data_IF_040408962177
#
_entry.id   IF_040408962177
#
_cell.length_a   1.000
_cell.length_b   1.000
_cell.length_c   1.000
_cell.angle_alpha   90.00
_cell.angle_beta   90.00
_cell.angle_gamma   90.00
#
_symmetry.space_group_name_H-M   'P 1'
#
loop_
_entity.id
_entity.type
_entity.pdbx_description
1 polymer ?
#
# COMPACT_ATOMS: atom_id res chain seq x y z
N UNK A 1 39.93 -7.78 -7.97
CA UNK A 1 38.98 -8.44 -8.43
C UNK A 1 37.31 -8.02 -8.30
N UNK A 2 36.68 -7.82 -8.81
CA UNK A 2 34.85 -7.53 -8.78
C UNK A 2 35.04 -6.70 -7.13
N UNK A 3 35.14 -4.99 -7.99
CA UNK A 3 34.48 -4.27 -6.99
C UNK A 3 32.94 -4.45 -7.17
N UNK A 4 31.89 -4.43 -5.68
CA UNK A 4 30.84 -4.48 -5.71
C UNK A 4 29.83 -3.38 -6.20
N UNK A 5 29.37 -3.64 -7.69
CA UNK A 5 28.53 -2.17 -7.80
C UNK A 5 27.70 -2.05 -7.12
N UNK A 6 27.32 -0.95 -6.67
CA UNK A 6 26.04 -0.55 -6.11
C UNK A 6 24.73 -0.88 -6.54
N UNK A 7 23.77 -1.60 -6.37
CA UNK A 7 22.54 -2.36 -7.25
C UNK A 7 21.84 -1.09 -7.66
N UNK A 8 22.35 -0.20 -8.20
CA UNK A 8 21.31 0.46 -9.26
C UNK A 8 20.25 -0.05 -9.77
N UNK A 9 18.95 -0.45 -9.19
CA UNK A 9 18.11 -1.31 -10.02
C UNK A 9 16.81 -1.03 -9.91
N UNK A 10 15.58 -0.02 -9.35
CA UNK A 10 14.49 0.57 -9.26
C UNK A 10 14.41 1.82 -8.62
N UNK A 11 13.87 1.84 -9.67
CA UNK A 11 12.97 3.65 -9.84
C UNK A 11 12.08 3.64 -8.20
N UNK A 12 12.00 3.13 -7.49
CA UNK A 12 10.90 2.54 -6.39
C UNK A 12 9.49 2.07 -6.56
N UNK A 13 9.94 2.12 -8.03
CA UNK A 13 8.46 2.20 -8.49
C UNK A 13 7.65 0.35 -8.48
N UNK A 14 8.77 -0.45 -8.10
CA UNK A 14 8.00 -1.61 -7.76
C UNK A 14 7.05 -1.96 -6.75
N UNK A 15 7.33 -1.40 -5.31
CA UNK A 15 6.50 -1.55 -4.38
C UNK A 15 5.21 -0.42 -4.56
N UNK A 16 5.42 -0.05 -5.35
CA UNK A 16 4.23 1.60 -5.75
C UNK A 16 3.18 0.56 -6.74
N UNK A 17 3.72 -0.28 -7.68
CA UNK A 17 2.58 -1.20 -8.38
C UNK A 17 2.32 -1.96 -7.79
N UNK A 18 3.02 -2.50 -6.89
CA UNK A 18 2.34 -4.11 -5.89
C UNK A 18 1.52 -3.19 -4.97
N UNK A 19 1.53 -2.24 -4.36
CA UNK A 19 0.19 -1.57 -3.27
C UNK A 19 -0.68 -1.32 -4.14
N UNK A 20 -0.70 -0.82 -5.41
CA UNK A 20 -1.79 -0.18 -6.00
C UNK A 20 -2.26 -1.57 -6.44
N UNK A 21 -2.13 -2.38 -6.77
CA UNK A 21 -2.96 -3.39 -7.47
C UNK A 21 -2.91 -4.14 -5.80
N UNK A 22 -2.77 -4.41 -5.02
CA UNK A 22 -3.44 -4.93 -3.44
C UNK A 22 -4.54 -4.15 -2.97
N UNK A 23 -4.26 -2.35 -3.40
CA UNK A 23 -5.12 -2.11 -3.14
C UNK A 23 -6.62 -2.48 -3.93
N UNK A 24 -6.44 -2.21 -5.03
CA UNK A 24 -7.54 -2.65 -6.05
C UNK A 24 -8.40 -3.86 -5.69
N UNK A 25 -7.58 -4.97 -5.60
CA UNK A 25 -8.36 -5.78 -4.81
C UNK A 25 -8.97 -6.26 -3.39
N UNK A 26 -9.36 -5.11 -2.63
CA UNK A 26 -9.21 -4.91 -1.43
C UNK A 26 -8.18 -5.33 -0.27
N UNK A 27 -7.03 -5.37 -0.96
CA UNK A 27 -6.21 -6.40 0.33
C UNK A 27 -5.20 -4.76 0.94
N UNK A 28 -3.88 -5.42 1.01
CA UNK A 28 -2.93 -4.50 1.95
C UNK A 28 -1.83 -5.65 1.36
N UNK A 29 -0.57 -4.62 1.63
CA UNK A 29 1.25 -4.71 1.17
C UNK A 29 1.74 -4.16 2.60
N UNK A 30 2.59 -4.89 3.56
CA UNK A 30 3.63 -4.36 4.48
C UNK A 30 4.77 -5.01 3.91
N UNK A 31 6.09 -3.81 4.21
CA UNK A 31 7.12 -4.06 4.48
C UNK A 31 8.07 -4.30 6.21
N UNK A 32 8.86 -5.15 6.47
CA UNK A 32 9.14 -5.23 7.44
C UNK A 32 10.62 -5.82 7.26
N UNK A 33 11.33 -5.77 8.29
CA UNK A 33 12.50 -5.94 8.00
C UNK A 33 12.68 -7.65 8.48
N UNK A 34 13.19 -8.66 8.11
CA UNK A 34 13.31 -10.04 8.38
C UNK A 34 13.98 -10.62 9.54
N UNK A 35 13.99 -11.45 10.39
CA UNK A 35 14.26 -12.58 11.74
C UNK A 35 15.63 -12.80 10.81
N UNK A 36 15.83 -13.21 9.64
CA UNK A 36 17.03 -13.70 8.63
C UNK A 36 17.67 -12.61 8.37
N UNK A 37 17.40 -11.22 8.22
CA UNK A 37 18.21 -10.28 7.56
C UNK A 37 17.56 -9.93 5.99
N UNK A 38 17.54 -8.88 5.35
CA UNK A 38 17.12 -8.64 4.75
C UNK A 38 15.61 -8.01 4.79
N UNK A 39 14.77 -8.21 3.47
CA UNK A 39 13.18 -7.23 3.50
C UNK A 39 12.39 -8.63 3.57
N UNK A 40 11.44 -8.49 3.94
CA UNK A 40 9.95 -9.28 4.33
C UNK A 40 9.00 -8.76 3.79
N UNK A 41 8.43 -8.88 3.20
CA UNK A 41 7.04 -8.20 1.87
C UNK A 41 5.87 -8.91 2.24
N UNK A 42 4.90 -8.83 3.13
CA UNK A 42 3.36 -9.02 3.52
C UNK A 42 2.05 -8.73 2.71
N UNK A 43 1.83 -9.70 1.65
CA UNK A 43 0.59 -9.16 1.08
C UNK A 43 -0.79 -9.64 1.51
N UNK A 44 -1.58 -8.93 2.04
CA UNK A 44 -2.76 -9.54 2.20
C UNK A 44 -3.70 -9.62 1.36
N UNK A 45 -4.68 -10.23 1.29
CA UNK A 45 -5.72 -10.81 0.33
C UNK A 45 -6.88 -11.06 0.60
N UNK A 46 -8.44 -10.34 0.88
CA UNK A 46 -9.55 -11.25 1.01
C UNK A 46 -9.58 -12.55 0.56
N UNK A 47 -10.31 -13.40 1.19
CA UNK A 47 -10.60 -14.63 0.50
C UNK A 47 -11.48 -14.78 -0.30
N UNK A 48 -11.63 -15.62 -1.01
CA UNK A 48 -12.76 -15.40 -2.37
C UNK A 48 -14.00 -16.29 -1.75
N UNK A 49 -15.14 -15.15 -1.00
CA UNK A 49 -16.10 -15.29 -0.52
C UNK A 49 -16.53 -14.32 0.44
N UNK A 50 -15.40 -13.40 0.64
CA UNK A 50 -15.55 -12.35 1.76
C UNK A 50 -15.89 -11.50 1.13
N UNK A 51 -17.03 -10.73 0.86
CA UNK A 51 -17.21 -9.02 0.01
C UNK A 51 -15.99 -8.46 0.77
N UNK A 52 -14.65 -7.90 -0.29
CA UNK A 52 -13.98 -7.59 0.13
C UNK A 52 -14.30 -5.97 0.44
N UNK A 53 -14.69 -5.30 1.74
CA UNK A 53 -15.35 -4.20 2.41
C UNK A 53 -14.67 -2.60 1.06
N UNK A 54 -15.81 -2.80 0.18
CA UNK A 54 -15.79 -1.83 -0.61
C UNK A 54 -16.34 -0.56 -0.37
N UNK A 55 -16.95 -0.81 0.21
CA UNK A 55 -17.78 0.60 1.25
C UNK A 55 -16.63 1.42 2.36
N UNK A 56 -14.99 0.93 2.55
CA UNK A 56 -13.95 1.45 3.17
C UNK A 56 -13.64 2.92 2.19
N UNK A 57 -13.77 2.84 1.28
CA UNK A 57 -13.44 4.68 0.39
C UNK A 57 -14.63 5.24 0.96
N UNK A 58 -14.67 6.10 2.18
CA UNK A 58 -15.69 7.04 2.19
C UNK A 58 -14.65 8.36 2.74
N UNK A 59 -13.97 9.22 2.74
CA UNK A 59 -13.68 10.06 3.24
C UNK A 59 -14.73 10.88 4.20
N UNK A 60 -14.60 10.44 5.54
CA UNK A 60 -15.67 10.79 6.45
C UNK A 60 -15.38 12.93 6.23
N UNK A 61 -15.51 13.31 4.63
CA UNK A 61 -15.40 14.95 4.93
C UNK A 61 -17.03 15.44 5.49
N UNK A 62 -16.82 15.77 6.65
CA UNK A 62 -17.90 16.97 7.33
C UNK A 62 -18.12 17.98 6.22
N UNK A 63 -19.54 18.03 5.58
CA UNK A 63 -19.77 19.28 5.11
C UNK A 63 -19.86 20.22 6.05
N UNK A 64 -19.18 21.14 6.60
CA UNK A 64 -19.29 21.82 7.43
C UNK A 64 -19.14 23.20 6.57
N UNK A 65 -19.63 24.35 6.83
CA UNK A 65 -21.04 24.77 6.74
C UNK A 65 -21.44 26.02 5.76
N UNK A 66 -22.41 26.44 5.23
CA UNK A 66 -22.52 27.65 4.72
C UNK A 66 -21.86 29.05 5.73
N UNK A 67 -21.22 29.63 5.40
CA UNK A 67 -20.52 30.73 5.68
C UNK A 67 -22.22 31.71 6.01
N UNK A 68 -22.08 31.59 7.71
CA UNK A 68 -23.28 33.14 8.01
C UNK A 68 -22.68 34.24 8.36
N UNK A 69 -22.82 34.76 7.84
CA UNK A 69 -22.74 36.56 8.50
C UNK A 69 -21.46 37.27 8.65
N UNK A 70 -21.35 38.19 7.68
CA UNK A 70 -21.34 39.66 8.15
C UNK A 70 -20.52 40.67 6.87
#
# INVERSE_FOLDING_TARGET
SGDGAPVTGGSGLGLAIVRAVAEAHGGEVTLEDSESGGALFRVCLPSAGEPADRDRVRPLLRPAAPSDGA
#
